data_IF_645915963752
#
_entry.id   IF_645915963752
#
_cell.length_a   1.000
_cell.length_b   1.000
_cell.length_c   1.000
_cell.angle_alpha   90.00
_cell.angle_beta   90.00
_cell.angle_gamma   90.00
#
_symmetry.space_group_name_H-M   'P 1'
#
loop_
_entity.id
_entity.type
_entity.pdbx_description
1 polymer ?
#
# COMPACT_ATOMS: atom_id res chain seq x y z
N UNK A 1 12.13 -2.38 -34.47
CA UNK A 1 11.90 -1.10 -32.96
C UNK A 1 11.31 -1.83 -31.91
N UNK A 2 12.34 -2.23 -30.89
CA UNK A 2 11.53 -2.17 -29.35
C UNK A 2 10.81 -1.22 -29.01
N UNK A 3 9.31 -1.96 -28.19
CA UNK A 3 8.53 -1.20 -27.58
C UNK A 3 8.86 -0.83 -26.56
N UNK A 4 8.20 0.03 -25.59
CA UNK A 4 8.18 0.44 -23.99
C UNK A 4 7.76 -1.19 -23.42
N UNK A 5 6.65 -1.90 -24.07
CA UNK A 5 6.14 -2.68 -23.70
C UNK A 5 6.59 -4.13 -23.60
N UNK A 6 7.82 -4.13 -24.27
CA UNK A 6 8.88 -5.26 -24.74
C UNK A 6 10.05 -4.85 -23.59
N UNK A 7 9.94 -3.86 -23.26
CA UNK A 7 11.50 -3.08 -22.56
C UNK A 7 10.71 -2.92 -20.50
N UNK A 8 9.05 -2.85 -20.63
CA UNK A 8 8.89 -3.00 -18.85
C UNK A 8 8.67 -4.87 -18.29
N UNK A 9 8.27 -5.52 -19.74
CA UNK A 9 8.04 -7.03 -19.48
C UNK A 9 9.13 -7.49 -18.03
N UNK A 10 10.03 -7.14 -18.90
CA UNK A 10 11.66 -7.55 -17.97
C UNK A 10 12.21 -6.59 -17.53
N UNK A 11 11.74 -5.97 -16.62
CA UNK A 11 12.39 -4.81 -15.39
C UNK A 11 11.42 -5.29 -14.24
N UNK A 12 12.51 -6.72 -13.77
CA UNK A 12 11.49 -7.22 -12.54
C UNK A 12 12.10 -6.16 -11.46
N UNK A 13 12.35 -4.78 -11.76
CA UNK A 13 12.53 -3.82 -10.00
C UNK A 13 11.23 -2.96 -10.58
N UNK A 14 10.67 -3.10 -11.04
CA UNK A 14 9.24 -2.65 -11.26
C UNK A 14 7.90 -3.37 -11.35
N UNK A 15 7.62 -3.69 -9.92
CA UNK A 15 6.66 -4.12 -9.48
C UNK A 15 5.32 -3.93 -10.44
N UNK A 16 4.45 -5.02 -10.43
CA UNK A 16 3.39 -4.51 -11.76
C UNK A 16 1.95 -4.50 -10.64
N UNK A 17 2.19 -4.69 -9.18
CA UNK A 17 1.20 -4.30 -7.90
C UNK A 17 1.22 -3.67 -7.21
N UNK A 18 0.49 -3.17 -6.19
CA UNK A 18 0.04 -2.32 -5.64
C UNK A 18 -0.37 -3.10 -4.68
N UNK A 19 0.18 -2.98 -3.16
CA UNK A 19 -0.47 -4.16 -1.85
C UNK A 19 -0.48 -2.95 -0.87
N UNK A 20 -2.39 -3.40 -0.02
CA UNK A 20 -2.35 -2.18 0.60
C UNK A 20 -2.07 -3.76 2.36
N UNK A 21 -1.15 -3.50 2.74
CA UNK A 21 -1.01 -4.29 4.01
C UNK A 21 -1.56 -3.25 4.85
N UNK A 22 -2.56 -4.66 5.54
CA UNK A 22 -3.00 -4.15 7.30
C UNK A 22 -2.05 -4.44 8.54
N UNK A 23 -2.22 -3.63 9.61
CA UNK A 23 -1.51 -3.46 10.67
C UNK A 23 -2.57 -3.92 12.29
N UNK A 24 -1.82 -4.41 13.31
CA UNK A 24 -2.47 -4.87 14.30
C UNK A 24 -2.82 -3.09 14.73
N UNK A 25 -4.22 -3.09 15.49
CA UNK A 25 -4.56 -1.97 16.51
C UNK A 25 -5.01 -2.08 17.73
N UNK A 26 -4.77 -1.04 18.33
CA UNK A 26 -5.36 -1.33 19.82
C UNK A 26 -7.05 -2.45 19.77
N UNK A 27 -7.57 -1.65 18.39
CA UNK A 27 -9.36 -2.23 18.71
C UNK A 27 -9.52 -3.70 17.66
N UNK A 28 -7.24 -4.54 17.73
CA UNK A 28 -8.20 -5.88 16.99
C UNK A 28 -6.50 -6.11 15.98
N UNK A 29 -6.74 -7.26 15.01
CA UNK A 29 -5.66 -8.00 14.43
C UNK A 29 -5.48 -7.81 13.16
N UNK A 30 -4.09 -7.22 12.94
CA UNK A 30 -4.65 -7.44 10.92
C UNK A 30 -5.27 -8.03 10.08
N UNK A 31 -5.24 -9.25 10.78
CA UNK A 31 -5.93 -10.24 9.99
C UNK A 31 -8.02 -9.90 10.19
N UNK A 32 -8.01 -9.24 11.29
CA UNK A 32 -9.77 -8.84 11.76
C UNK A 32 -10.10 -7.50 10.53
N UNK A 33 -8.25 -6.49 10.62
CA UNK A 33 -8.38 -5.48 9.71
C UNK A 33 -8.57 -6.03 8.13
N UNK A 34 -8.47 -7.61 7.56
CA UNK A 34 -8.42 -7.77 6.63
C UNK A 34 -9.90 -8.46 6.06
N UNK A 35 -10.25 -9.34 6.89
CA UNK A 35 -11.32 -9.25 7.06
C UNK A 35 -12.91 -8.36 6.68
N UNK A 36 -12.89 -7.77 7.89
CA UNK A 36 -13.51 -6.43 7.58
C UNK A 36 -13.15 -5.88 6.11
N UNK A 37 -12.06 -5.65 5.67
CA UNK A 37 -11.58 -5.08 4.24
C UNK A 37 -12.38 -6.02 3.25
N UNK A 38 -12.44 -7.22 3.26
CA UNK A 38 -13.13 -8.22 2.25
C UNK A 38 -14.74 -8.35 2.46
N UNK A 39 -15.22 -8.07 3.66
CA UNK A 39 -16.88 -8.32 3.51
C UNK A 39 -17.22 -6.92 3.22
N UNK A 40 -16.47 -5.78 3.65
CA UNK A 40 -17.05 -4.52 3.31
C UNK A 40 -16.63 -3.55 1.67
N UNK A 41 -15.65 -4.35 1.26
CA UNK A 41 -14.96 -4.39 -0.21
C UNK A 41 -14.42 -3.29 -0.07
N UNK A 42 -14.11 -2.40 1.25
CA UNK A 42 -13.84 -1.29 0.92
C UNK A 42 -12.38 -1.17 2.14
N UNK A 43 -11.46 -0.15 1.65
CA UNK A 43 -10.32 0.30 2.54
C UNK A 43 -10.39 1.63 2.92
N UNK A 44 -10.69 1.50 4.11
CA UNK A 44 -10.86 2.95 5.02
C UNK A 44 -9.44 3.89 5.42
N UNK A 45 -10.03 5.21 4.42
CA UNK A 45 -8.96 6.25 4.86
C UNK A 45 -9.20 6.91 6.27
N UNK A 46 -8.41 6.15 7.02
CA UNK A 46 -8.40 6.74 8.41
C UNK A 46 -7.44 8.08 8.94
N UNK A 47 -6.13 8.02 8.47
CA UNK A 47 -5.10 8.82 8.73
C UNK A 47 -4.82 9.60 7.76
N UNK A 48 -4.82 10.55 7.85
CA UNK A 48 -3.99 12.15 7.53
C UNK A 48 -2.61 11.79 7.09
N UNK A 49 -2.17 12.23 5.78
CA UNK A 49 -0.69 11.50 5.87
C UNK A 49 -0.50 13.02 4.81
N UNK A 50 0.84 13.66 4.36
CA UNK A 50 1.72 14.45 3.77
C UNK A 50 2.06 15.60 4.46
N UNK A 51 1.92 16.59 3.31
CA UNK A 51 2.31 18.08 4.05
C UNK A 51 1.21 18.43 4.83
N UNK A 52 0.12 18.99 4.43
CA UNK A 52 -1.15 19.29 5.17
C UNK A 52 -1.69 18.53 6.16
N UNK A 53 -1.30 17.48 6.82
CA UNK A 53 -1.62 16.44 7.70
C UNK A 53 -1.92 17.18 9.30
N UNK A 54 -1.67 18.53 9.23
CA UNK A 54 -1.32 18.81 10.65
C UNK A 54 -1.56 20.43 10.50
N UNK A 55 -2.51 20.75 9.26
CA UNK A 55 -3.10 22.21 8.81
C UNK A 55 -3.75 22.61 10.18
N UNK A 56 -3.79 23.97 10.46
CA UNK A 56 -4.49 24.46 11.77
C UNK A 56 -6.31 23.94 11.18
N UNK A 57 -6.89 24.40 9.92
CA UNK A 57 -8.17 23.93 9.14
C UNK A 57 -8.32 22.18 9.07
N UNK A 58 -9.42 21.94 10.07
CA UNK A 58 -9.69 20.87 10.20
C UNK A 58 -10.42 20.14 8.90
N UNK A 59 -11.03 20.91 8.49
CA UNK A 59 -11.50 20.51 7.18
C UNK A 59 -10.48 20.23 6.13
N UNK A 60 -9.06 20.72 5.66
CA UNK A 60 -8.04 20.24 5.35
C UNK A 60 -7.69 18.93 5.92
N UNK A 61 -6.99 19.21 7.28
CA UNK A 61 -7.17 17.58 7.55
C UNK A 61 -7.89 16.63 7.01
N UNK A 62 -9.18 16.60 7.14
CA UNK A 62 -10.05 15.51 6.76
C UNK A 62 -9.85 14.96 4.72
N UNK A 63 -9.56 16.27 4.35
CA UNK A 63 -9.34 15.89 2.96
C UNK A 63 -7.53 15.50 2.32
N UNK A 64 -6.88 15.43 3.90
CA UNK A 64 -5.66 14.32 3.67
C UNK A 64 -5.74 13.47 4.13
N UNK A 65 -6.64 12.88 4.61
CA UNK A 65 -7.09 11.58 5.04
C UNK A 65 -7.02 10.35 3.48
N UNK A 66 -5.76 9.31 3.98
CA UNK A 66 -5.61 8.59 2.31
C UNK A 66 -5.47 7.01 2.93
N UNK A 67 -5.58 6.25 1.90
CA UNK A 67 -5.46 4.85 2.21
C UNK A 67 -4.29 4.46 1.33
N UNK A 68 -2.82 3.72 2.03
CA UNK A 68 -1.66 3.38 1.45
C UNK A 68 -1.95 2.24 0.65
N UNK A 69 -0.67 1.98 -0.13
CA UNK A 69 -0.43 1.11 -0.81
C UNK A 69 1.11 1.27 -0.86
N UNK A 70 2.12 -0.56 -0.97
CA UNK A 70 3.13 -0.53 -1.69
C UNK A 70 3.74 -1.24 -2.83
N UNK A 71 4.09 -0.32 -3.54
CA UNK A 71 4.73 -0.87 -4.67
C UNK A 71 5.53 -1.84 -4.48
N UNK A 72 5.37 -3.31 -4.78
CA UNK A 72 6.33 -4.14 -4.24
C UNK A 72 6.34 -5.59 -5.17
N UNK A 73 7.08 -6.11 -5.68
CA UNK A 73 6.52 -7.31 -6.09
C UNK A 73 6.14 -8.75 -5.38
N UNK A 74 5.42 -9.31 -5.64
CA UNK A 74 4.92 -10.10 -4.59
C UNK A 74 6.11 -11.04 -4.01
N UNK A 75 6.48 -11.76 -4.48
CA UNK A 75 7.63 -12.25 -3.80
C UNK A 75 8.62 -11.65 -3.26
N UNK A 76 8.48 -10.25 -2.97
CA UNK A 76 8.99 -9.25 -1.94
C UNK A 76 8.33 -8.79 -1.09
N UNK A 77 6.92 -9.23 -1.06
CA UNK A 77 6.13 -8.91 0.16
C UNK A 77 6.29 -8.95 1.22
N UNK A 78 7.54 -10.12 1.73
CA UNK A 78 8.12 -10.20 2.86
C UNK A 78 8.89 -9.35 3.96
N UNK A 79 9.40 -8.22 2.65
CA UNK A 79 10.10 -7.16 3.33
C UNK A 79 9.31 -5.90 3.98
N UNK A 80 8.07 -6.12 4.00
CA UNK A 80 7.00 -5.28 4.39
C UNK A 80 6.63 -5.81 5.76
N UNK A 81 6.67 -7.40 6.18
CA UNK A 81 6.11 -7.94 7.13
C UNK A 81 6.74 -8.31 8.33
N UNK A 82 8.31 -8.35 7.45
CA UNK A 82 9.00 -9.05 8.74
C UNK A 82 9.71 -7.92 9.78
N UNK A 83 9.68 -8.02 10.59
CA UNK A 83 10.49 -7.26 11.97
C UNK A 83 11.88 -6.98 11.62
N UNK A 84 12.13 -5.88 11.34
CA UNK A 84 13.51 -5.14 11.69
C UNK A 84 14.43 -4.80 12.82
N UNK A 85 15.51 -4.96 13.18
CA UNK A 85 16.01 -4.72 14.16
C UNK A 85 15.99 -3.16 14.35
N UNK A 86 15.74 -2.21 13.10
CA UNK A 86 15.93 -0.88 13.27
C UNK A 86 13.98 -0.31 13.44
N UNK A 87 13.69 0.59 14.30
CA UNK A 87 12.54 1.10 14.52
C UNK A 87 11.89 1.88 12.84
N UNK A 88 10.67 0.61 12.80
CA UNK A 88 10.29 0.97 11.48
C UNK A 88 9.21 2.52 11.78
N UNK A 89 8.60 3.31 11.22
CA UNK A 89 7.07 3.96 11.30
C UNK A 89 6.06 2.70 11.20
N UNK A 90 5.99 2.12 10.64
CA UNK A 90 4.77 1.28 10.33
C UNK A 90 5.04 -0.15 10.30
N UNK A 91 4.66 -1.24 11.71
CA UNK A 91 5.28 -2.43 11.87
C UNK A 91 3.79 -3.69 10.85
N UNK A 92 3.48 -3.80 9.62
CA UNK A 92 2.57 -4.24 8.95
C UNK A 92 2.74 -6.21 9.32
N UNK A 93 1.22 -6.61 9.65
CA UNK A 93 1.14 -7.69 9.93
C UNK A 93 1.17 -8.64 8.50
N UNK A 94 1.44 -9.66 8.40
CA UNK A 94 1.54 -10.73 7.53
C UNK A 94 -0.36 -10.82 6.41
N UNK A 95 -0.81 -9.76 6.63
CA UNK A 95 -1.82 -9.71 5.63
C UNK A 95 -2.43 -8.62 4.81
N UNK A 96 -2.94 -8.77 3.79
CA UNK A 96 -2.84 -7.48 2.66
C UNK A 96 -3.91 -7.95 1.43
N UNK A 97 -3.77 -6.99 0.46
CA UNK A 97 -4.95 -7.18 -0.81
C UNK A 97 -4.03 -6.80 -1.62
N UNK A 98 -3.47 -7.53 -2.59
CA UNK A 98 -2.55 -6.96 -4.28
C UNK A 98 -3.86 -6.58 -5.23
N UNK A 99 -3.61 -5.22 -5.56
CA UNK A 99 -4.36 -4.83 -6.62
C UNK A 99 -2.93 -4.65 -8.00
N UNK A 100 -3.29 -4.53 -9.41
CA UNK A 100 -2.58 -4.29 -10.28
C UNK A 100 -2.75 -2.61 -10.19
N UNK A 101 -1.24 -2.21 -10.91
CA UNK A 101 -0.83 -0.45 -10.69
C UNK A 101 -2.16 -0.45 -11.75
N UNK A 102 -2.35 -0.95 -13.14
CA UNK A 102 -3.13 0.10 -13.98
C UNK A 102 -4.46 0.08 -13.58
N UNK A 103 -5.37 -0.96 -12.53
CA UNK A 103 -6.35 -0.82 -11.85
C UNK A 103 -6.14 0.25 -11.24
N UNK A 104 -5.35 0.44 -9.89
CA UNK A 104 -5.12 1.50 -9.09
C UNK A 104 -4.98 2.73 -9.60
N UNK A 105 -4.69 2.91 -10.52
CA UNK A 105 -4.30 4.01 -11.15
C UNK A 105 -5.59 4.74 -11.75
N UNK A 106 -6.20 4.03 -12.61
CA UNK A 106 -7.63 4.37 -13.03
C UNK A 106 -8.38 4.76 -11.84
N UNK A 107 -8.23 4.14 -10.20
CA UNK A 107 -9.13 4.36 -9.07
C UNK A 107 -8.50 5.90 -8.82
N UNK A 108 -7.30 6.62 -9.04
CA UNK A 108 -7.07 7.64 -8.51
C UNK A 108 -5.48 7.59 -7.22
N UNK A 109 -5.26 6.20 -7.57
CA UNK A 109 -3.92 6.17 -6.34
C UNK A 109 -2.69 6.68 -7.29
N UNK A 110 -2.28 7.27 -6.49
CA UNK A 110 -0.90 8.01 -7.36
C UNK A 110 0.55 7.82 -6.07
N UNK A 111 1.86 7.84 -6.60
CA UNK A 111 3.03 7.44 -6.26
C UNK A 111 3.40 7.88 -5.34
N UNK A 112 3.38 8.24 -4.38
CA UNK A 112 3.81 9.92 -3.15
C UNK A 112 5.53 10.04 -3.64
N UNK A 113 5.78 11.39 -3.36
CA UNK A 113 6.85 12.19 -3.72
C UNK A 113 7.51 12.52 -2.13
N UNK A 114 8.85 11.83 -1.91
CA UNK A 114 9.38 12.08 -1.03
C UNK A 114 10.48 13.36 -1.13
N UNK A 115 10.61 14.21 -0.06
CA UNK A 115 10.84 15.72 -0.03
C UNK A 115 11.73 15.59 1.01
N UNK A 116 13.37 15.74 0.97
CA UNK A 116 14.40 15.70 1.76
C UNK A 116 14.05 17.08 3.10
N UNK A 117 13.99 16.81 3.91
CA UNK A 117 14.12 17.34 5.18
C UNK A 117 15.59 17.23 5.95
N UNK A 118 16.36 16.79 5.25
CA UNK A 118 17.77 16.56 6.26
C UNK A 118 18.49 17.83 6.47
N UNK A 119 18.60 18.12 7.56
CA UNK A 119 19.75 19.63 7.68
C UNK A 119 20.58 19.66 6.74
N UNK A 120 20.33 21.14 6.33
CA UNK A 120 21.61 21.29 5.10
C UNK A 120 21.11 21.30 3.67
N UNK A 121 20.15 19.91 3.47
CA UNK A 121 19.78 19.90 2.02
C UNK A 121 18.38 20.18 1.85
N UNK A 122 17.57 20.67 2.97
CA UNK A 122 16.28 20.74 3.22
C UNK A 122 15.68 21.76 2.54
N UNK A 123 15.99 22.33 1.66
CA UNK A 123 15.91 23.35 0.76
C UNK A 123 14.84 23.50 0.14
N UNK A 124 14.08 22.47 -0.45
CA UNK A 124 13.01 22.62 -0.60
C UNK A 124 11.17 22.50 0.12
N UNK A 125 11.88 21.82 1.57
CA UNK A 125 10.96 21.73 2.39
C UNK A 125 10.51 22.98 2.74
N UNK A 126 11.39 24.26 3.07
CA UNK A 126 10.49 26.01 3.34
C UNK A 126 9.57 26.29 2.30
N UNK A 127 9.86 25.99 1.29
CA UNK A 127 9.55 26.42 0.21
C UNK A 127 7.46 26.15 -0.35
N UNK A 128 7.93 24.79 0.16
CA UNK A 128 6.57 23.63 -0.50
C UNK A 128 5.82 24.51 1.24
N UNK A 129 5.82 24.07 2.75
CA UNK A 129 6.11 24.44 3.82
C UNK A 129 5.23 26.08 3.63
N UNK A 130 5.58 26.96 2.86
CA UNK A 130 5.05 28.54 2.84
C UNK A 130 4.33 28.17 1.65
N UNK A 131 4.10 27.33 0.49
CA UNK A 131 3.38 27.13 -0.31
C UNK A 131 1.90 26.78 0.33
N UNK A 132 1.81 25.98 1.28
CA UNK A 132 0.68 25.52 2.11
C UNK A 132 0.23 26.20 2.71
N UNK A 133 0.98 27.05 3.63
CA UNK A 133 0.53 28.41 4.75
C UNK A 133 0.06 29.17 3.95
N UNK A 134 0.42 29.56 2.23
CA UNK A 134 -0.30 30.48 1.94
C UNK A 134 -1.26 30.44 0.82
N UNK A 135 -1.98 29.09 1.03
CA UNK A 135 -2.94 28.65 0.01
C UNK A 135 -4.66 28.81 0.46
N UNK A 136 -5.43 29.31 0.14
CA UNK A 136 -6.70 29.83 0.27
C UNK A 136 -7.55 29.51 -0.70
N UNK A 137 -7.51 28.33 -1.17
CA UNK A 137 -8.49 28.06 -2.51
C UNK A 137 -8.72 26.83 -1.47
N UNK A 138 -10.19 26.07 -1.53
CA UNK A 138 -10.40 25.08 -0.79
C UNK A 138 -9.78 23.78 -1.63
N UNK A 139 -10.01 22.63 -0.96
CA UNK A 139 -10.14 21.26 -1.59
C UNK A 139 -10.43 20.77 -2.85
N UNK A 140 -12.29 21.79 -3.03
CA UNK A 140 -13.02 21.20 -4.21
C UNK A 140 -12.40 22.03 -5.55
N UNK A 141 -11.37 23.04 -4.85
CA UNK A 141 -10.69 24.13 -6.47
C UNK A 141 -9.60 23.03 -6.70
N UNK A 142 -9.58 22.53 -8.36
CA UNK A 142 -8.56 22.09 -8.97
C UNK A 142 -7.84 22.50 -8.87
N UNK A 143 -6.95 23.52 -8.83
CA UNK A 143 -5.66 24.21 -8.37
C UNK A 143 -5.21 24.55 -6.79
N UNK A 144 -6.45 24.44 -6.34
CA UNK A 144 -5.24 23.83 -4.78
C UNK A 144 -4.36 23.54 -4.55
N UNK A 145 -3.39 23.20 -4.03
CA UNK A 145 -2.03 22.74 -3.38
C UNK A 145 -2.89 21.46 -3.07
N UNK A 146 -3.46 21.68 -1.89
CA UNK A 146 -4.12 20.55 -0.84
C UNK A 146 -4.55 19.44 -1.26
N UNK A 147 -4.95 19.32 -2.91
CA UNK A 147 -5.21 18.08 -3.37
C UNK A 147 -3.70 17.22 -3.79
N UNK A 148 -2.57 17.95 -3.61
CA UNK A 148 -1.15 17.26 -3.92
C UNK A 148 -0.63 16.94 -2.90
N UNK A 149 -1.00 17.96 -1.54
CA UNK A 149 -0.49 17.70 -0.65
C UNK A 149 -0.45 16.20 0.26
N UNK A 150 -1.32 15.56 0.00
CA UNK A 150 -1.31 14.03 0.34
C UNK A 150 -0.33 13.19 -0.29
N UNK A 151 0.07 13.05 -1.09
CA UNK A 151 1.22 12.99 -2.07
C UNK A 151 2.38 13.14 -1.91
N UNK A 152 2.70 13.99 -1.01
CA UNK A 152 4.20 14.51 -0.47
C UNK A 152 4.47 14.83 0.81
N UNK A 153 5.55 13.76 0.86
CA UNK A 153 5.94 13.41 1.91
C UNK A 153 7.64 13.56 2.73
N UNK A 154 7.55 14.09 3.71
CA UNK A 154 8.92 14.92 3.92
C UNK A 154 9.93 13.32 4.83
N UNK A 155 11.04 13.19 4.37
CA UNK A 155 11.92 12.19 4.88
C UNK A 155 12.85 12.93 4.83
N UNK A 156 13.93 12.39 6.02
CA UNK A 156 15.45 12.65 6.18
C UNK A 156 15.29 12.40 7.38
N UNK A 157 16.66 12.57 8.10
CA UNK A 157 17.10 12.84 9.21
C UNK A 157 17.76 11.72 9.87
N UNK A 158 19.17 11.38 9.83
CA UNK A 158 20.07 9.87 10.43
C UNK A 158 21.11 10.65 11.74
N UNK A 159 20.99 11.74 11.87
CA UNK A 159 21.70 12.40 13.04
C UNK A 159 21.49 11.90 14.20
N UNK A 160 22.35 11.17 14.65
CA UNK A 160 22.49 10.57 16.41
C UNK A 160 21.96 11.38 17.15
N UNK A 161 20.41 10.76 18.01
CA UNK A 161 20.17 11.15 18.81
C UNK A 161 18.52 11.93 18.28
N UNK A 162 18.41 11.75 17.22
CA UNK A 162 17.19 11.99 16.51
C UNK A 162 16.01 11.31 16.57
N UNK A 163 14.47 11.56 17.23
CA UNK A 163 13.56 10.48 17.41
C UNK A 163 12.48 10.61 16.54
N UNK A 164 13.12 10.97 15.07
CA UNK A 164 12.66 11.22 14.05
C UNK A 164 13.21 11.00 12.61
N UNK A 165 13.74 9.37 12.88
CA UNK A 165 14.32 8.70 11.95
C UNK A 165 13.37 8.29 10.61
N UNK A 166 12.92 9.63 9.73
CA UNK A 166 12.09 8.81 8.74
C UNK A 166 12.53 9.15 6.95
N UNK A 167 12.83 7.07 7.22
CA UNK A 167 12.96 7.02 5.63
C UNK A 167 12.88 5.77 4.85
N UNK A 168 11.64 6.15 4.28
CA UNK A 168 10.45 5.52 3.38
C UNK A 168 10.96 5.37 1.97
N UNK A 169 11.69 6.08 1.56
CA UNK A 169 12.27 6.07 -0.24
C UNK A 169 11.83 4.77 -0.89
N UNK A 170 12.21 3.72 0.18
CA UNK A 170 12.74 2.24 -0.30
C UNK A 170 11.11 1.27 0.02
N UNK A 171 9.93 1.85 0.52
CA UNK A 171 9.08 1.57 0.83
C UNK A 171 7.67 1.87 -0.42
N UNK A 172 8.69 2.72 -1.58
CA UNK A 172 7.54 3.07 -2.80
C UNK A 172 6.54 3.07 -2.45
N UNK A 173 6.05 3.92 -1.60
CA UNK A 173 4.40 4.29 -1.35
C UNK A 173 3.62 4.67 -2.11
N UNK A 174 2.45 4.27 -2.67
CA UNK A 174 1.57 4.88 -3.07
C UNK A 174 -0.08 5.33 -2.42
N UNK A 175 -0.80 6.37 -2.56
CA UNK A 175 -1.55 6.74 -1.53
C UNK A 175 -3.01 7.23 -2.64
N UNK A 176 -3.84 6.86 -2.33
CA UNK A 176 -5.60 7.22 -2.56
C UNK A 176 -6.55 8.00 -1.51
N UNK A 177 -6.98 9.10 -2.14
CA UNK A 177 -7.31 10.15 -1.33
C UNK A 177 -9.03 9.74 -0.94
N UNK A 178 -9.46 9.46 0.53
CA UNK A 178 -10.65 9.09 1.24
C UNK A 178 -10.40 7.59 0.79
N UNK A 179 -11.83 6.63 1.12
CA UNK A 179 -11.91 5.88 1.25
C UNK A 179 -11.75 5.05 -0.27
N UNK A 180 -10.87 3.63 -0.27
CA UNK A 180 -10.63 3.27 -1.38
C UNK A 180 -12.13 1.55 -1.50
N UNK A 181 -12.55 1.87 -2.46
CA UNK A 181 -13.70 0.65 -2.87
C UNK A 181 -12.70 -0.26 -4.11
N UNK A 182 -13.43 -1.44 -4.10
CA UNK A 182 -12.76 -2.28 -4.86
C UNK A 182 -13.98 -3.37 -5.20
N UNK A 183 -13.49 -4.25 -6.36
CA UNK A 183 -14.31 -5.68 -6.50
C UNK A 183 -13.80 -6.77 -6.18
N UNK A 184 -14.11 -7.92 -6.18
CA UNK A 184 -13.50 -9.42 -6.29
C UNK A 184 -12.66 -9.00 -7.44
N UNK A 185 -13.33 -8.91 -9.03
CA UNK A 185 -12.50 -8.49 -9.94
C UNK A 185 -11.58 -7.96 -10.17
N UNK A 186 -10.76 -7.32 -8.83
CA UNK A 186 -10.00 -6.43 -9.21
C UNK A 186 -8.81 -6.72 -8.17
N UNK A 187 -8.99 -8.13 -7.41
CA UNK A 187 -8.05 -8.43 -6.80
C UNK A 187 -7.19 -9.41 -7.44
N UNK A 188 -6.20 -9.42 -7.23
CA UNK A 188 -5.28 -10.05 -7.73
C UNK A 188 -4.80 -11.37 -6.86
N UNK A 189 -4.57 -10.93 -5.56
CA UNK A 189 -4.77 -11.79 -4.83
C UNK A 189 -5.15 -11.12 -3.18
N UNK A 190 -4.98 -12.15 -2.00
CA UNK A 190 -5.19 -11.67 -0.75
C UNK A 190 -4.06 -12.57 -0.39
N UNK A 191 -3.49 -11.46 0.58
CA UNK A 191 -2.07 -11.89 1.55
C UNK A 191 -2.55 -12.41 3.14
N UNK A 192 -2.35 -13.30 2.99
CA UNK A 192 -2.47 -13.97 4.76
C UNK A 192 -1.31 -15.11 5.27
N UNK A 193 -0.74 -15.44 5.92
CA UNK A 193 0.12 -16.63 6.59
C UNK A 193 -0.65 -17.86 6.25
N UNK A 194 0.06 -18.73 5.77
CA UNK A 194 -0.57 -20.10 5.32
C UNK A 194 -1.59 -20.72 6.40
N UNK A 195 -0.91 -20.52 7.57
CA UNK A 195 -2.05 -20.96 8.72
C UNK A 195 -3.21 -20.08 8.67
N UNK A 196 -3.60 -19.42 8.10
CA UNK A 196 -4.93 -18.98 8.24
C UNK A 196 -5.77 -18.96 6.27
N UNK A 197 -5.02 -19.67 5.92
CA UNK A 197 -5.83 -19.90 4.29
C UNK A 197 -6.77 -20.73 3.96
N UNK A 198 -7.17 -21.53 5.08
CA UNK A 198 -8.08 -22.98 5.33
C UNK A 198 -9.53 -21.54 5.49
N UNK A 199 -9.27 -20.94 6.59
CA UNK A 199 -10.60 -19.97 7.25
C UNK A 199 -10.86 -18.78 6.31
N UNK A 200 -9.95 -18.29 5.53
CA UNK A 200 -10.16 -17.23 4.48
C UNK A 200 -11.38 -18.30 3.01
N UNK A 201 -10.01 -19.36 2.53
CA UNK A 201 -10.64 -20.14 1.92
C UNK A 201 -12.37 -19.93 1.87
N UNK A 202 -12.75 -20.80 3.11
CA UNK A 202 -13.90 -20.94 3.78
C UNK A 202 -15.14 -19.22 4.18
N UNK A 203 -14.43 -18.72 4.28
CA UNK A 203 -15.01 -17.54 4.26
C UNK A 203 -15.06 -16.92 2.91
N UNK A 204 -14.08 -16.85 2.14
CA UNK A 204 -14.20 -16.38 0.68
C UNK A 204 -15.85 -17.03 -0.05
N UNK A 205 -15.82 -18.36 -0.13
CA UNK A 205 -16.45 -19.15 -1.38
C UNK A 205 -17.72 -18.90 -0.24
N UNK A 206 -17.94 -18.77 0.95
CA UNK A 206 -19.24 -18.38 1.52
C UNK A 206 -19.83 -16.94 1.52
N UNK A 207 -19.21 -16.40 0.93
CA UNK A 207 -19.61 -14.90 0.28
C UNK A 207 -20.03 -14.76 -1.33
N UNK A 208 -20.86 -14.67 -1.83
CA UNK A 208 -21.49 -14.71 -2.84
C UNK A 208 -21.08 -13.47 -4.59
N UNK A 209 -20.20 -12.92 -3.58
CA UNK A 209 -19.45 -11.75 -4.43
C UNK A 209 -18.25 -12.69 -4.87
N UNK A 210 -17.74 -13.20 -3.82
CA UNK A 210 -16.05 -13.54 -4.02
C UNK A 210 -15.99 -15.03 -4.50
N UNK A 211 -17.11 -16.02 -4.31
CA UNK A 211 -17.31 -16.96 -4.85
C UNK A 211 -16.98 -17.44 -6.28
N UNK A 212 -17.55 -16.81 -6.71
CA UNK A 212 -16.82 -17.29 -8.40
C UNK A 212 -15.65 -16.69 -8.71
N UNK A 213 -15.06 -16.07 -8.13
CA UNK A 213 -13.49 -15.46 -8.86
C UNK A 213 -12.60 -16.87 -8.21
N UNK A 214 -12.71 -17.42 -7.04
CA UNK A 214 -11.46 -18.44 -6.49
C UNK A 214 -10.26 -17.28 -6.03
N UNK A 215 -10.19 -15.94 -5.79
CA UNK A 215 -9.21 -15.85 -5.38
C UNK A 215 -7.77 -16.01 -4.95
N UNK A 216 -6.81 -16.26 -5.41
CA UNK A 216 -5.61 -16.36 -5.08
C UNK A 216 -5.27 -15.94 -3.64
N UNK A 217 -5.29 -16.91 -2.95
CA UNK A 217 -4.66 -16.33 -1.17
C UNK A 217 -3.29 -16.93 -1.30
N UNK A 218 -2.15 -15.83 -1.20
CA UNK A 218 -0.78 -15.85 -1.20
C UNK A 218 -0.38 -15.97 0.64
N UNK A 219 0.95 -16.34 0.45
CA UNK A 219 1.72 -15.98 2.04
C UNK A 219 2.72 -15.14 1.63
N UNK A 220 3.21 -13.72 2.46
CA UNK A 220 3.66 -12.98 1.97
C UNK A 220 5.49 -13.54 2.30
N UNK A 221 5.38 -14.87 3.09
CA UNK A 221 6.84 -15.58 3.01
C UNK A 221 7.10 -16.85 1.94
N UNK A 222 6.09 -16.84 0.99
CA UNK A 222 6.51 -17.50 -0.06
C UNK A 222 7.48 -16.98 -1.18
N UNK A 223 8.52 -17.79 -1.58
CA UNK A 223 8.75 -17.46 -2.81
C UNK A 223 7.87 -17.17 -4.25
N UNK A 224 8.91 -16.75 -5.22
CA UNK A 224 8.21 -16.47 -6.59
C UNK A 224 7.19 -17.87 -7.34
N UNK A 225 8.18 -19.00 -7.35
CA UNK A 225 7.36 -20.43 -7.50
C UNK A 225 5.94 -20.78 -7.28
N UNK A 226 6.23 -20.81 -5.92
CA UNK A 226 5.39 -21.08 -5.17
C UNK A 226 3.91 -20.36 -5.58
N UNK A 227 4.35 -18.94 -5.38
CA UNK A 227 3.22 -17.46 -5.36
C UNK A 227 2.79 -18.02 -6.99
N UNK A 228 3.68 -18.34 -7.96
CA UNK A 228 3.20 -18.39 -9.20
C UNK A 228 2.19 -19.42 -9.43
N UNK A 229 2.59 -20.87 -8.52
CA UNK A 229 1.88 -22.21 -8.88
C UNK A 229 0.33 -21.95 -8.09
N UNK A 230 -0.03 -21.35 -7.06
CA UNK A 230 -1.30 -21.04 -6.57
C UNK A 230 -1.86 -20.01 -7.49
N UNK A 231 -1.10 -18.91 -8.24
CA UNK A 231 -1.67 -18.03 -9.07
C UNK A 231 -2.24 -18.57 -10.22
N UNK A 232 -1.81 -19.82 -10.67
CA UNK A 232 -1.88 -20.28 -11.77
C UNK A 232 -2.93 -21.34 -12.24
N UNK A 233 -3.27 -21.93 -10.91
CA UNK A 233 -4.15 -22.92 -10.33
C UNK A 233 -3.60 -24.07 -10.72
N UNK A 234 -2.37 -24.60 -10.64
CA UNK A 234 -1.56 -25.62 -10.78
C UNK A 234 -2.10 -26.56 -9.81
N UNK A 235 -2.51 -27.83 -10.44
CA UNK A 235 -2.76 -29.22 -9.25
C UNK A 235 -1.94 -29.40 -7.89
N UNK A 236 -2.64 -29.68 -7.12
CA UNK A 236 -1.87 -29.90 -5.82
C UNK A 236 -0.98 -30.99 -5.75
N UNK A 237 -1.35 -32.07 -6.65
CA UNK A 237 -0.04 -33.33 -7.01
C UNK A 237 0.74 -32.31 -7.81
N UNK A 238 0.96 -31.58 -8.63
CA UNK A 238 2.03 -31.15 -9.59
C UNK A 238 2.62 -30.23 -9.14
N UNK A 239 2.70 -30.03 -7.52
CA UNK A 239 3.34 -28.87 -6.98
C UNK A 239 4.38 -29.78 -6.16
N UNK A 240 5.59 -29.29 -7.03
CA UNK A 240 6.97 -30.00 -6.16
C UNK A 240 7.03 -30.02 -5.08
N UNK A 241 8.35 -29.95 -4.90
CA UNK A 241 8.81 -30.23 -3.56
C UNK A 241 8.54 -28.81 -2.76
N UNK A 242 8.05 -27.88 -3.33
CA UNK A 242 7.11 -26.55 -2.65
C UNK A 242 6.03 -26.50 -2.32
N UNK A 243 5.37 -27.33 -1.46
CA UNK A 243 3.65 -27.20 -1.22
C UNK A 243 3.14 -26.01 -1.85
N UNK A 244 1.86 -25.90 -1.92
CA UNK A 244 1.09 -24.88 -2.09
C UNK A 244 0.13 -24.35 -0.61
#
# INVERSE_FOLDING_TARGET
MTTIEDMLHRRNDLSTFLVHFTRPTEAGSGFDALTSILMERQIEARTAYGLARSHSDSAVVQTQKVVCFTETPLEHSWTMTRQLDERRASNFAPYGLAFTKPYARRNGCNPVWYINQTRGTDWPTPALNAAVAAETRPYSDRNSIFRITPFIEQMGDWSQGSVARKEFWWEREWRHVGHFYFTPDHTVAVLASEAQHADLKAMLSGDLRWGPRSVPILDPEWGLERMIAVMSGVAEEDLGPFPG
#
